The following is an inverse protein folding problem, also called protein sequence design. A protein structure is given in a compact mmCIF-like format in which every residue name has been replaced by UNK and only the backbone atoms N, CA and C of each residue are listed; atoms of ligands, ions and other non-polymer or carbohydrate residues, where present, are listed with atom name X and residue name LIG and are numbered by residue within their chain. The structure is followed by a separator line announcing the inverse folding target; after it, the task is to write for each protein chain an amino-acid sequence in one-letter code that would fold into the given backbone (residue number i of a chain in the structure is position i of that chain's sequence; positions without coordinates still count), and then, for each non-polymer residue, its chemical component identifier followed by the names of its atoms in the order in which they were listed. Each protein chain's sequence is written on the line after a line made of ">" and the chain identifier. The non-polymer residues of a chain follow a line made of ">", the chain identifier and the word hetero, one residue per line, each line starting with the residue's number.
data_IF_745135260137
#
_entry.id   IF_745135260137
#
_cell.length_a   1.000
_cell.length_b   1.000
_cell.length_c   1.000
_cell.angle_alpha   90.00
_cell.angle_beta   90.00
_cell.angle_gamma   90.00
#
_symmetry.space_group_name_H-M   'P 1'
#
loop_
_entity.id
_entity.type
_entity.pdbx_description
1 polymer ?
#
# COMPACT_ATOMS: atom_id res chain seq x y z
N UNK A 1 7.82 -8.75 5.23
CA UNK A 1 7.81 -7.25 5.40
C UNK A 1 9.43 -7.29 5.07
N UNK A 2 10.49 -6.39 4.40
CA UNK A 2 11.75 -5.85 4.02
C UNK A 2 12.42 -4.65 4.76
N UNK A 3 13.27 -5.22 5.20
CA UNK A 3 13.65 -3.59 5.59
C UNK A 3 15.79 -2.89 5.08
N UNK A 4 15.97 -1.45 5.15
CA UNK A 4 17.17 -1.54 4.87
C UNK A 4 17.76 -0.25 5.90
N UNK A 5 18.73 -0.86 6.42
CA UNK A 5 19.35 0.18 6.81
C UNK A 5 20.83 0.59 6.44
N UNK A 6 20.92 1.70 6.55
CA UNK A 6 22.35 2.45 6.42
C UNK A 6 22.73 3.45 7.54
N UNK A 7 22.91 2.88 8.80
CA UNK A 7 23.73 3.59 9.86
C UNK A 7 25.02 4.62 9.22
N UNK A 8 25.52 5.55 10.02
CA UNK A 8 26.62 6.38 9.84
C UNK A 8 26.90 7.12 11.45
N UNK A 9 28.39 7.54 11.34
CA UNK A 9 28.81 8.51 12.20
C UNK A 9 28.64 9.31 12.48
N UNK A 10 28.24 9.72 11.62
CA UNK A 10 27.29 11.40 11.33
C UNK A 10 26.31 11.37 12.53
N UNK A 11 25.57 10.45 12.72
CA UNK A 11 24.09 10.37 13.21
C UNK A 11 23.00 10.53 11.88
N UNK A 12 23.27 11.14 10.84
CA UNK A 12 22.68 10.90 9.81
C UNK A 12 21.76 9.78 9.05
N UNK A 13 22.01 8.79 9.29
CA UNK A 13 22.01 7.40 8.40
C UNK A 13 20.14 7.42 8.89
N UNK A 14 19.89 6.56 7.61
CA UNK A 14 18.62 6.00 7.38
C UNK A 14 17.73 4.84 7.50
N UNK A 15 16.93 4.29 8.09
CA UNK A 15 15.71 3.30 7.56
C UNK A 15 14.98 3.27 7.24
N UNK A 16 14.42 2.11 6.37
CA UNK A 16 14.21 2.29 5.31
C UNK A 16 12.40 1.05 5.45
N UNK A 17 11.43 0.58 5.86
CA UNK A 17 11.13 -0.36 5.67
C UNK A 17 9.90 -0.88 4.67
N UNK A 18 9.34 -1.38 4.23
CA UNK A 18 8.06 -2.21 3.36
C UNK A 18 7.45 -2.94 3.98
N UNK A 19 6.35 -2.75 4.60
CA UNK A 19 5.36 -4.03 5.59
C UNK A 19 4.41 -3.88 4.82
N UNK A 20 3.71 -5.25 4.01
CA UNK A 20 2.15 -5.23 3.17
C UNK A 20 1.08 -5.71 4.20
N UNK A 21 0.03 -4.89 4.30
CA UNK A 21 -1.01 -5.16 4.85
C UNK A 21 -1.96 -5.45 4.38
N UNK A 22 -2.31 -7.30 4.65
CA UNK A 22 -2.83 -8.16 3.92
C UNK A 22 -4.75 -7.29 4.26
N UNK A 23 -5.27 -7.12 5.72
CA UNK A 23 -6.35 -6.75 5.67
C UNK A 23 -6.83 -5.06 4.90
N UNK A 24 -5.84 -4.31 4.55
CA UNK A 24 -6.30 -2.99 4.38
C UNK A 24 -5.35 -2.96 2.59
N UNK A 25 -5.17 -4.15 2.14
CA UNK A 25 -4.60 -4.68 0.57
C UNK A 25 -4.09 -3.34 0.46
N UNK A 26 -2.66 -2.79 1.26
CA UNK A 26 -1.87 -2.07 1.16
C UNK A 26 -0.19 -2.46 1.32
N UNK A 27 0.03 -1.33 0.83
CA UNK A 27 1.90 -1.53 1.17
C UNK A 27 2.30 0.03 2.07
N UNK A 28 2.42 -0.42 3.33
CA UNK A 28 3.32 0.59 4.17
C UNK A 28 4.63 0.63 4.31
N UNK A 29 4.85 1.72 4.37
CA UNK A 29 6.36 2.88 3.87
C UNK A 29 6.63 3.09 4.94
N UNK A 30 7.83 2.91 5.52
CA UNK A 30 8.35 3.65 6.86
C UNK A 30 9.94 3.94 6.87
N UNK A 31 9.88 5.24 6.96
CA UNK A 31 11.48 6.00 7.04
C UNK A 31 11.90 6.62 8.71
N UNK A 32 12.92 5.79 9.64
CA UNK A 32 13.05 6.46 10.40
C UNK A 32 14.84 6.79 10.49
N UNK A 33 14.70 7.85 10.94
CA UNK A 33 16.19 8.71 11.16
C UNK A 33 16.66 7.84 12.16
N UNK A 34 18.64 7.82 12.33
CA UNK A 34 19.48 7.60 13.19
C UNK A 34 19.02 8.21 14.50
N UNK A 35 18.97 7.57 15.34
CA UNK A 35 18.74 8.43 16.74
C UNK A 35 20.63 8.29 17.76
N UNK A 36 21.32 7.52 17.58
CA UNK A 36 22.55 7.02 17.62
C UNK A 36 23.86 6.15 17.08
N UNK A 37 24.77 6.72 16.96
CA UNK A 37 26.44 6.03 16.83
C UNK A 37 27.43 5.10 17.89
N UNK A 38 27.29 4.07 17.83
CA UNK A 38 28.13 3.70 18.93
C UNK A 38 29.39 3.70 18.30
N UNK A 39 30.64 4.30 18.38
CA UNK A 39 31.89 4.06 17.65
C UNK A 39 32.98 2.61 17.70
N UNK A 40 32.25 2.13 19.00
CA UNK A 40 33.63 0.62 19.34
C UNK A 40 32.45 0.00 18.43
N UNK A 41 31.58 -0.71 18.41
CA UNK A 41 30.37 -1.75 17.56
C UNK A 41 30.50 -0.85 15.98
N UNK A 42 30.35 0.09 15.79
CA UNK A 42 30.41 0.35 14.21
C UNK A 42 29.04 0.53 14.23
N UNK A 43 27.86 0.69 15.14
CA UNK A 43 26.74 0.19 14.61
C UNK A 43 25.65 1.47 14.98
N UNK A 44 24.94 1.97 14.33
CA UNK A 44 24.01 2.81 14.54
C UNK A 44 22.40 2.02 14.81
N UNK A 45 21.60 2.89 15.92
CA UNK A 45 20.29 2.70 16.51
C UNK A 45 19.28 3.53 15.93
N UNK A 46 18.27 2.82 15.69
CA UNK A 46 17.18 3.32 15.15
C UNK A 46 16.11 3.18 16.70
N UNK A 47 15.86 1.98 16.85
CA UNK A 47 15.05 1.84 18.52
C UNK A 47 15.31 3.33 19.12
N UNK A 48 13.46 3.85 19.43
CA UNK A 48 13.24 5.01 20.10
C UNK A 48 13.18 6.24 19.26
N UNK A 49 13.48 6.18 18.21
CA UNK A 49 13.52 7.61 17.43
C UNK A 49 11.75 8.37 17.62
N UNK A 50 12.60 9.40 18.36
CA UNK A 50 11.39 10.78 18.19
C UNK A 50 10.43 10.77 16.82
N UNK A 51 8.96 11.19 17.11
CA UNK A 51 8.19 11.40 15.95
C UNK A 51 8.45 12.15 14.73
N UNK A 52 9.33 13.12 14.85
CA UNK A 52 9.94 14.35 14.05
C UNK A 52 10.68 13.22 13.53
N UNK A 53 11.38 12.49 14.02
CA UNK A 53 12.39 11.22 12.96
C UNK A 53 12.09 10.23 12.44
N UNK A 54 10.55 10.10 12.13
CA UNK A 54 9.79 9.36 11.47
C UNK A 54 8.63 9.63 10.33
N UNK A 55 8.91 8.99 9.47
CA UNK A 55 7.59 9.48 8.43
C UNK A 55 7.14 8.04 7.94
N UNK A 56 5.90 8.13 7.18
CA UNK A 56 5.00 6.87 7.04
C UNK A 56 4.33 7.63 5.63
N UNK A 57 4.29 6.55 4.74
CA UNK A 57 3.26 6.52 3.51
C UNK A 57 2.24 5.43 3.26
N UNK A 58 1.65 5.27 2.70
CA UNK A 58 0.68 4.23 2.47
C UNK A 58 0.63 4.22 0.68
N UNK A 59 1.46 2.73 0.27
CA UNK A 59 0.96 2.83 -1.06
C UNK A 59 0.00 1.70 -1.43
N UNK A 60 -0.43 2.55 -2.43
CA UNK A 60 -1.12 1.87 -3.82
C UNK A 60 -0.57 0.84 -4.68
N UNK A 61 -1.87 -0.15 -4.87
CA UNK A 61 -1.08 -1.22 -5.81
C UNK A 61 -0.56 -0.83 -7.09
N UNK A 62 -1.11 0.27 -7.41
CA UNK A 62 -0.30 1.09 -8.66
C UNK A 62 0.64 2.06 -8.32
N UNK A 63 1.35 2.16 -7.52
CA UNK A 63 2.13 2.74 -6.70
C UNK A 63 3.17 2.10 -6.58
N UNK A 64 3.01 0.47 -5.81
CA UNK A 64 4.25 -0.58 -5.83
C UNK A 64 4.09 -0.94 -7.25
N UNK A 65 3.65 -0.92 -8.76
CA UNK A 65 4.32 -1.54 -9.47
C UNK A 65 4.99 -0.07 -10.53
N UNK A 66 4.37 0.69 -9.88
CA UNK A 66 5.27 2.04 -10.45
C UNK A 66 6.78 2.20 -10.12
N UNK A 67 7.03 1.66 -8.82
CA UNK A 67 8.14 1.40 -8.09
C UNK A 67 8.65 0.31 -8.82
N UNK A 68 8.19 -0.56 -8.95
CA UNK A 68 8.94 -1.86 -9.76
C UNK A 68 9.06 -1.39 -10.88
N UNK A 69 8.43 -1.09 -11.38
CA UNK A 69 8.88 -0.49 -13.19
C UNK A 69 9.87 0.62 -13.03
N UNK A 70 9.87 1.44 -12.26
CA UNK A 70 11.40 2.46 -11.70
C UNK A 70 12.49 1.66 -12.11
N UNK A 71 12.48 0.63 -11.05
CA UNK A 71 13.86 -0.22 -10.62
C UNK A 71 14.54 -1.33 -11.96
N UNK A 72 13.25 -1.53 -12.69
CA UNK A 72 13.18 -2.90 -13.63
C UNK A 72 13.79 -1.96 -15.10
N UNK A 73 13.63 -0.32 -14.91
CA UNK A 73 13.63 0.13 -16.63
C UNK A 73 15.11 1.13 -16.11
N UNK A 74 15.62 1.25 -14.41
CA UNK A 74 16.95 2.79 -14.46
C UNK A 74 15.76 3.68 -14.50
N UNK A 75 14.69 3.92 -14.07
CA UNK A 75 14.03 5.23 -14.29
C UNK A 75 13.52 6.03 -12.97
N UNK A 76 12.62 6.66 -12.99
CA UNK A 76 12.01 7.66 -12.36
C UNK A 76 11.03 7.07 -11.84
N UNK A 77 10.63 6.97 -10.68
CA UNK A 77 8.82 7.08 -10.03
C UNK A 77 8.68 7.68 -8.54
N UNK A 78 7.69 8.49 -8.76
CA UNK A 78 7.69 9.74 -8.05
C UNK A 78 5.53 9.86 -7.64
N UNK A 79 5.64 10.08 -6.70
CA UNK A 79 3.83 10.39 -6.37
C UNK A 79 3.63 11.21 -4.97
N UNK A 80 2.14 11.92 -4.95
CA UNK A 80 2.07 12.83 -4.35
C UNK A 80 0.52 12.45 -3.64
N UNK A 81 0.70 12.48 -2.26
CA UNK A 81 -0.66 12.30 -1.25
C UNK A 81 -1.08 13.56 -0.76
N UNK A 82 -2.01 14.30 -0.86
CA UNK A 82 -2.79 15.58 -0.32
C UNK A 82 -3.71 14.90 0.52
N UNK A 83 -3.57 15.48 1.47
CA UNK A 83 -5.09 16.25 2.51
C UNK A 83 -4.97 17.49 2.52
N UNK A 84 -5.98 18.38 3.25
CA UNK A 84 -6.53 19.57 3.68
C UNK A 84 -5.00 19.82 4.66
N UNK A 85 -4.68 18.71 5.89
CA UNK A 85 -3.51 18.80 6.66
C UNK A 85 -2.08 18.61 6.18
N UNK A 86 -2.24 17.57 5.46
CA UNK A 86 -0.92 16.42 5.39
C UNK A 86 -0.83 16.59 3.70
N UNK A 87 0.50 16.92 3.54
CA UNK A 87 0.98 16.55 1.92
C UNK A 87 2.56 15.53 2.29
N UNK A 88 2.24 14.67 1.55
CA UNK A 88 3.61 13.86 1.31
C UNK A 88 3.76 13.34 0.18
N UNK A 89 5.02 13.63 -0.65
CA UNK A 89 5.56 13.28 -1.88
C UNK A 89 6.88 12.47 -1.62
N UNK A 90 7.31 11.19 -2.36
CA UNK A 90 7.86 10.33 -3.08
C UNK A 90 8.50 10.28 -4.05
N UNK A 91 9.64 9.81 -4.19
CA UNK A 91 10.47 10.22 -5.54
C UNK A 91 11.62 8.80 -4.90
N UNK A 92 11.06 8.01 -6.41
CA UNK A 92 12.27 6.71 -6.08
C UNK A 92 12.93 7.14 -7.64
N UNK A 93 14.61 6.91 -7.69
CA UNK A 93 15.31 7.44 -8.85
C UNK A 93 16.60 6.99 -8.76
N UNK A 94 17.57 6.96 -9.73
CA UNK A 94 18.29 6.40 -9.99
C UNK A 94 19.55 7.01 -9.33
N UNK A 95 20.56 7.04 -8.61
CA UNK A 95 21.42 7.32 -7.70
C UNK A 95 22.67 7.32 -8.29
N UNK A 96 22.94 8.55 -8.73
CA UNK A 96 24.12 8.76 -9.72
C UNK A 96 24.96 9.32 -8.40
N UNK A 97 26.69 8.67 -9.28
CA UNK A 97 27.85 9.40 -8.62
C UNK A 97 29.18 9.65 -9.83
N UNK A 98 29.18 10.54 -9.47
CA UNK A 98 30.87 10.43 -10.66
C UNK A 98 29.91 10.82 -12.30
N UNK A 99 29.06 10.63 -12.41
CA UNK A 99 28.42 10.72 -14.08
C UNK A 99 28.18 8.99 -14.29
N UNK A 100 28.15 8.36 -12.91
CA UNK A 100 27.49 6.93 -13.20
C UNK A 100 26.12 6.45 -12.19
N UNK A 101 25.42 5.72 -12.69
CA UNK A 101 24.53 4.91 -11.56
C UNK A 101 25.10 4.36 -10.74
N UNK A 102 25.27 4.19 -9.47
CA UNK A 102 26.20 3.47 -8.64
C UNK A 102 24.53 2.42 -7.65
N UNK A 103 23.07 2.83 -8.03
CA UNK A 103 22.22 2.20 -7.05
C UNK A 103 21.18 3.02 -7.36
N UNK A 104 19.97 3.08 -6.46
CA UNK A 104 18.71 3.79 -6.27
C UNK A 104 18.56 5.01 -5.09
N UNK A 105 18.08 5.86 -5.17
CA UNK A 105 17.42 6.53 -4.47
C UNK A 105 16.08 6.59 -3.92
N UNK A 106 15.50 6.86 -2.70
CA UNK A 106 14.37 6.63 -2.32
C UNK A 106 14.07 8.08 -1.00
N UNK A 107 13.21 8.73 -1.74
CA UNK A 107 12.76 9.93 -0.77
C UNK A 107 11.84 10.20 -0.63
N UNK A 108 11.54 10.76 1.00
CA UNK A 108 10.27 11.08 1.36
C UNK A 108 10.03 11.98 2.24
N UNK A 109 9.10 13.32 1.51
CA UNK A 109 8.58 14.43 2.30
C UNK A 109 7.43 14.49 3.04
N UNK A 110 7.46 14.96 4.22
CA UNK A 110 5.88 15.23 4.69
C UNK A 110 6.04 16.51 4.93
N UNK A 111 4.51 17.01 4.93
CA UNK A 111 4.42 18.79 5.50
C UNK A 111 3.00 18.13 6.11
N UNK A 112 3.09 18.89 7.28
CA UNK A 112 1.65 19.35 7.74
C UNK A 112 1.49 20.74 8.52
N UNK A 113 0.97 20.97 7.90
CA UNK A 113 0.34 22.55 7.34
C UNK A 113 -0.53 22.69 9.16
N UNK A 114 -1.18 22.50 9.59
CA UNK A 114 -1.44 22.33 10.91
C UNK A 114 -1.00 22.73 11.86
N UNK A 115 0.53 21.90 11.86
CA UNK A 115 1.57 21.84 12.85
C UNK A 115 2.72 22.62 12.39
N UNK A 116 2.74 23.27 11.15
CA UNK A 116 4.04 23.70 10.67
C UNK A 116 5.05 22.90 10.86
N UNK A 117 5.25 21.44 10.19
CA UNK A 117 5.95 20.59 10.35
C UNK A 117 6.07 20.52 9.41
N UNK A 118 7.70 20.09 8.81
CA UNK A 118 8.33 19.60 7.30
C UNK A 118 9.43 18.50 7.74
N UNK A 119 9.21 17.53 7.59
CA UNK A 119 10.30 16.02 6.84
C UNK A 119 10.63 15.97 6.14
N UNK A 120 12.22 15.48 6.25
CA UNK A 120 12.38 14.87 4.67
C UNK A 120 13.40 13.84 5.02
N UNK A 121 12.84 13.06 4.28
CA UNK A 121 14.20 11.63 4.49
C UNK A 121 14.76 10.97 2.90
N UNK A 122 15.55 10.31 3.37
CA UNK A 122 16.20 9.66 2.19
C UNK A 122 16.93 8.98 2.53
N UNK A 123 16.96 7.34 1.69
CA UNK A 123 17.74 5.90 1.61
C UNK A 123 18.36 5.84 0.13
N UNK A 124 19.86 5.34 0.30
CA UNK A 124 20.27 5.14 -0.87
C UNK A 124 20.12 3.06 -0.76
N UNK A 125 19.93 3.07 -1.84
CA UNK A 125 20.14 1.13 -2.35
C UNK A 125 21.23 1.29 -3.42
N UNK A 126 21.83 0.09 -2.95
CA UNK A 126 22.52 -0.81 -3.94
C UNK A 126 21.40 -1.20 -5.15
N UNK A 127 22.38 -1.77 -6.12
CA UNK A 127 21.52 -2.21 -7.15
C UNK A 127 20.83 -3.87 -6.60
N UNK A 128 21.83 -4.73 -5.46
CA UNK A 128 21.34 -5.48 -5.01
C UNK A 128 20.21 -5.43 -4.06
N UNK A 129 20.48 -4.04 -3.41
CA UNK A 129 18.99 -4.10 -2.54
C UNK A 129 17.91 -3.46 -3.12
N UNK A 130 17.59 -2.55 -4.74
CA UNK A 130 16.94 -2.52 -5.51
C UNK A 130 16.32 -3.65 -6.25
N UNK A 131 17.25 -4.91 -6.25
CA UNK A 131 16.77 -6.15 -6.89
C UNK A 131 16.08 -6.71 -5.80
N UNK A 132 16.48 -6.79 -4.34
CA UNK A 132 15.33 -7.65 -3.37
C UNK A 132 14.66 -6.72 -3.11
N UNK A 133 13.89 -5.23 -3.09
CA UNK A 133 12.55 -4.61 -3.11
C UNK A 133 12.30 -5.19 -4.42
N UNK A 134 12.92 -5.40 -5.23
CA UNK A 134 11.97 -5.39 -6.73
C UNK A 134 11.09 -6.52 -6.68
N UNK A 135 12.11 -7.77 -5.85
CA UNK A 135 11.12 -9.32 -5.94
C UNK A 135 10.41 -9.22 -4.44
N UNK A 136 10.74 -8.46 -3.20
CA UNK A 136 9.32 -8.29 -2.46
C UNK A 136 7.94 -7.50 -2.84
N UNK A 137 8.50 -6.56 -3.94
CA UNK A 137 7.34 -5.67 -4.64
C UNK A 137 6.80 -6.79 -5.79
N UNK A 138 6.94 -7.59 -6.24
CA UNK A 138 6.39 -8.59 -6.80
C UNK A 138 5.48 -9.42 -6.18
N UNK A 139 6.35 -9.87 -5.23
CA UNK A 139 5.41 -10.89 -4.22
C UNK A 139 4.47 -10.61 -3.37
N UNK A 140 4.19 -9.09 -3.25
CA UNK A 140 3.17 -8.47 -2.65
C UNK A 140 2.33 -8.02 -3.66
N UNK A 141 2.74 -7.50 -4.82
CA UNK A 141 1.49 -7.57 -6.25
C UNK A 141 0.82 -9.10 -6.22
N UNK A 142 1.68 -10.10 -6.25
CA UNK A 142 0.81 -11.48 -6.77
C UNK A 142 -0.37 -11.45 -5.24
N UNK A 143 0.29 -11.61 -4.37
CA UNK A 143 -0.51 -11.56 -2.76
C UNK A 143 -2.15 -11.15 -3.17
N UNK A 144 -1.96 -9.70 -3.61
CA UNK A 144 -2.71 -8.44 -3.86
C UNK A 144 -3.66 -9.47 -5.24
N UNK A 145 -3.48 -9.83 -5.78
CA UNK A 145 -4.32 -10.22 -6.69
C UNK A 145 -4.67 -12.13 -6.77
N UNK A 146 -4.06 -12.66 -5.55
CA UNK A 146 -4.67 -13.98 -5.25
C UNK A 146 -5.90 -13.47 -4.32
N UNK A 147 -5.15 -12.82 -3.49
CA UNK A 147 -6.07 -12.06 -2.22
C UNK A 147 -7.48 -11.72 -2.79
N UNK A 148 -7.48 -10.73 -3.76
CA UNK A 148 -8.41 -10.39 -4.80
C UNK A 148 -9.55 -11.27 -5.23
N UNK A 149 -9.10 -12.39 -6.16
CA UNK A 149 -9.81 -13.44 -6.53
C UNK A 149 -10.34 -14.49 -5.67
N UNK A 150 -9.73 -15.15 -5.05
CA UNK A 150 -10.32 -15.34 -3.50
C UNK A 150 -11.37 -14.30 -3.06
N UNK A 151 -11.58 -13.65 -3.11
CA UNK A 151 -12.28 -12.57 -2.18
C UNK A 151 -13.88 -12.53 -2.85
N UNK A 152 -13.68 -12.01 -4.44
CA UNK A 152 -14.75 -12.31 -5.24
C UNK A 152 -15.65 -13.57 -5.11
N UNK A 153 -14.70 -14.78 -5.69
CA UNK A 153 -15.64 -16.25 -5.56
C UNK A 153 -16.19 -16.49 -4.26
N UNK A 154 -16.16 -15.88 -2.87
CA UNK A 154 -16.53 -16.25 -1.69
C UNK A 154 -17.73 -15.30 -1.83
N UNK A 155 -18.14 -13.99 -1.94
CA UNK A 155 -19.16 -13.26 -2.41
C UNK A 155 -19.90 -14.03 -3.76
N UNK A 156 -19.67 -14.03 -4.68
CA UNK A 156 -20.47 -15.05 -5.65
C UNK A 156 -20.95 -16.29 -5.32
N UNK A 157 -20.05 -16.70 -4.27
CA UNK A 157 -20.71 -18.45 -3.70
C UNK A 157 -22.23 -17.80 -2.85
N UNK A 158 -21.76 -16.57 -1.97
CA UNK A 158 -22.81 -16.23 -0.95
C UNK A 158 -24.19 -15.48 -1.53
N UNK A 159 -23.84 -15.17 -2.92
CA UNK A 159 -24.82 -14.56 -3.93
C UNK A 159 -25.98 -15.67 -4.47
N UNK A 160 -24.99 -16.89 -4.79
CA UNK A 160 -25.63 -18.11 -5.41
C UNK A 160 -26.74 -18.55 -4.64
N UNK A 161 -26.20 -18.61 -3.05
CA UNK A 161 -27.08 -19.54 -2.49
C UNK A 161 -28.04 -18.79 -1.52
N UNK A 162 -28.20 -17.47 -1.21
CA UNK A 162 -29.31 -16.89 -0.96
C UNK A 162 -30.67 -16.86 -2.23
N UNK A 163 -29.99 -16.52 -3.34
CA UNK A 163 -31.02 -17.23 -4.36
C UNK A 163 -31.64 -18.05 -4.52
N UNK A 164 -31.09 -19.45 -4.11
CA UNK A 164 -31.70 -20.92 -3.94
C UNK A 164 -31.89 -20.73 -2.89
N UNK A 165 -32.66 -20.15 -2.08
CA UNK A 165 -33.14 -20.29 -0.93
C UNK A 165 -34.42 -19.47 -0.52
N UNK A 166 -34.33 -18.49 -1.65
CA UNK A 166 -36.20 -17.93 -1.90
C UNK A 166 -36.80 -18.41 -2.92
N UNK A 167 -36.31 -19.66 -3.77
CA UNK A 167 -37.17 -20.28 -4.67
C UNK A 167 -37.77 -21.30 -3.74
N UNK A 168 -37.69 -21.59 -2.93
CA UNK A 168 -38.14 -23.04 -1.82
C UNK A 168 -39.57 -23.03 -1.48
N UNK A 169 -40.05 -21.72 -1.63
CA UNK A 169 -41.80 -21.30 -0.84
C UNK A 169 -42.28 -20.57 -1.56
N UNK A 170 -43.37 -21.19 -2.53
CA UNK A 170 -44.50 -20.78 -3.11
C UNK A 170 -44.67 -21.69 -4.25
N UNK A 171 -45.54 -23.16 -3.57
CA UNK A 171 -46.36 -24.75 -4.27
C UNK A 171 -47.50 -24.66 -3.40
N UNK A 172 -48.53 -24.04 -3.25
CA UNK A 172 -49.58 -23.43 -2.34
C UNK A 172 -50.93 -23.40 -3.80
N UNK A 173 -51.58 -24.33 -4.42
CA UNK A 173 -52.27 -24.65 -5.30
C UNK A 173 -53.53 -23.68 -4.73
N UNK A 174 -53.62 -22.75 -6.15
CA UNK A 174 -55.61 -21.78 -6.22
C UNK A 174 -56.61 -22.38 -5.42
N UNK A 175 -57.09 -22.31 -4.51
CA UNK A 175 -58.51 -22.63 -4.46
C UNK A 175 -58.81 -21.79 -5.16
N UNK A 176 -60.11 -22.25 -5.97
CA UNK A 176 -61.02 -21.94 -6.87
C UNK A 176 -62.20 -21.67 -6.15
N UNK A 177 -62.26 -19.99 -6.33
CA UNK A 177 -64.03 -19.63 -5.33
C UNK A 177 -64.63 -18.99 -6.65
N UNK A 178 -65.67 -19.75 -6.78
CA UNK A 178 -66.55 -20.12 -8.15
C UNK A 178 -67.46 -18.86 -7.53
N UNK A 179 -67.63 -17.54 -7.74
CA UNK A 179 -69.21 -16.56 -7.20
C UNK A 179 -69.39 -15.70 -8.51
N UNK A 180 -70.09 -15.97 -9.59
CA UNK A 180 -70.73 -15.11 -10.29
C UNK A 180 -71.52 -13.99 -10.30
N UNK A 181 -70.58 -12.97 -10.68
CA UNK A 181 -71.09 -11.53 -10.30
C UNK A 181 -71.64 -10.65 -11.70
N UNK A 182 -72.95 -10.24 -11.67
CA UNK A 182 -73.30 -9.75 -12.45
C UNK A 182 -73.25 -8.52 -13.10
N UNK A 183 -74.01 -8.33 -13.88
CA UNK A 183 -73.63 -7.55 -15.10
C UNK A 183 -74.27 -6.00 -14.97
N UNK A 184 -73.27 -4.90 -14.98
CA UNK A 184 -73.85 -3.96 -14.75
C UNK A 184 -72.79 -2.64 -15.94
N UNK A 185 -73.24 -2.51 -17.16
CA UNK A 185 -72.98 -1.35 -17.83
C UNK A 185 -74.32 0.06 -17.48
N UNK A 186 -73.79 1.31 -17.11
CA UNK A 186 -73.66 2.48 -18.46
C UNK A 186 -72.58 3.32 -18.17
N UNK A 187 -72.64 3.91 -19.36
CA UNK A 187 -71.98 5.03 -19.58
C UNK A 187 -70.82 5.62 -20.09
#
# INVERSE_FOLDING_TARGET
>A
MIQFYKPNSKNTGSACSFSYNKKEKALWVNFIRQVSWNPESKNGTFKGAAPDKKAYSKFSVTELAGLVHAIETNGEFGNFHGTKERNTTFKFSPYMRDGSQVGFSFSLNQSNSAENVKKSFIIGFTFAEGRMLKEYALTVLKNYFTDSIESNQFDNSKQYNSSKTEEKVENTPPTQDNTPKDDGIPW
#
